data_IF_808135521647
#
_entry.id   IF_808135521647
#
_cell.length_a   1.000
_cell.length_b   1.000
_cell.length_c   1.000
_cell.angle_alpha   90.00
_cell.angle_beta   90.00
_cell.angle_gamma   90.00
#
_symmetry.space_group_name_H-M   'P 1'
#
loop_
_entity.id
_entity.type
_entity.pdbx_description
1 polymer ?
#
# COMPACT_ATOMS: atom_id res chain seq x y z
N UNK A 1 40.61 -3.88 -3.46
CA UNK A 1 39.80 -3.98 -1.63
C UNK A 1 38.45 -3.72 -1.36
N UNK A 2 37.83 -4.62 -1.62
CA UNK A 2 36.32 -4.26 -1.28
C UNK A 2 36.13 -3.98 0.18
N UNK A 3 35.37 -3.17 0.99
CA UNK A 3 35.11 -3.33 2.04
C UNK A 3 33.58 -3.47 2.34
N UNK A 4 33.58 -4.54 2.83
CA UNK A 4 31.96 -5.30 3.07
C UNK A 4 31.40 -4.31 3.77
N UNK A 5 29.80 -4.35 3.76
CA UNK A 5 29.31 -3.16 4.89
C UNK A 5 28.84 -3.48 5.96
N UNK A 6 29.23 -2.71 7.19
CA UNK A 6 29.51 -3.10 8.66
C UNK A 6 28.11 -3.54 9.09
N UNK A 7 28.14 -4.64 10.28
CA UNK A 7 27.39 -5.10 10.87
C UNK A 7 25.67 -3.81 11.09
N UNK A 8 26.47 -2.63 11.68
CA UNK A 8 25.62 -1.57 11.78
C UNK A 8 24.62 -0.97 10.43
N UNK A 9 25.04 -1.27 9.33
CA UNK A 9 24.53 -0.68 8.13
C UNK A 9 23.55 -1.27 7.76
N UNK A 10 23.48 -2.86 7.72
CA UNK A 10 22.78 -3.85 7.85
C UNK A 10 21.33 -4.03 8.67
N UNK A 11 21.59 -3.63 10.07
CA UNK A 11 20.49 -3.75 11.01
C UNK A 11 19.41 -2.42 10.83
N UNK A 12 20.48 -1.39 10.48
CA UNK A 12 19.42 -0.49 9.99
C UNK A 12 18.57 -0.51 9.05
N UNK A 13 19.58 -0.79 7.87
CA UNK A 13 18.00 -0.88 6.91
C UNK A 13 17.25 -1.88 6.70
N UNK A 14 17.33 -3.23 7.97
CA UNK A 14 16.22 -4.04 7.97
C UNK A 14 15.28 -3.42 9.11
N UNK A 15 15.70 -2.52 9.70
CA UNK A 15 14.73 -1.59 10.51
C UNK A 15 13.98 -0.71 9.62
N UNK A 16 14.59 0.07 8.87
CA UNK A 16 13.57 0.72 7.96
C UNK A 16 13.05 0.05 7.05
N UNK A 17 13.05 -1.41 6.42
CA UNK A 17 12.40 -1.77 5.58
C UNK A 17 11.14 -2.87 6.19
N UNK A 18 11.45 -3.29 7.47
CA UNK A 18 9.59 -3.26 8.65
C UNK A 18 9.13 -2.29 8.59
N UNK A 19 9.57 -0.79 9.29
CA UNK A 19 8.92 0.02 8.90
C UNK A 19 7.73 0.46 7.55
N UNK A 20 8.41 -0.08 6.62
CA UNK A 20 7.89 0.42 5.55
C UNK A 20 6.99 -0.87 4.84
N UNK A 21 7.06 -1.65 5.51
CA UNK A 21 5.81 -2.94 5.36
C UNK A 21 4.67 -2.59 5.89
N UNK A 22 5.27 -2.34 7.31
CA UNK A 22 4.10 -1.71 8.44
C UNK A 22 3.40 -0.80 7.80
N UNK A 23 3.98 0.14 7.48
CA UNK A 23 3.33 1.47 6.83
C UNK A 23 2.66 0.67 5.37
N UNK A 24 3.40 0.08 4.55
CA UNK A 24 2.16 -0.33 3.77
C UNK A 24 1.07 -0.55 3.56
N UNK A 25 0.92 -1.93 4.65
CA UNK A 25 -0.24 -2.99 5.25
C UNK A 25 -0.78 -1.79 5.72
N UNK A 26 -0.81 -0.96 6.52
CA UNK A 26 -1.49 -0.12 7.03
C UNK A 26 -2.00 0.89 6.13
N UNK A 27 -1.43 1.27 5.10
CA UNK A 27 -2.12 1.84 4.12
C UNK A 27 -3.02 1.27 3.14
N UNK A 28 -3.09 -0.07 2.88
CA UNK A 28 -3.48 -1.00 2.33
C UNK A 28 -4.93 -1.04 3.34
N UNK A 29 -5.27 -1.37 4.96
CA UNK A 29 -6.67 -0.82 5.24
C UNK A 29 -7.32 0.34 5.24
N UNK A 30 -6.04 1.50 5.26
CA UNK A 30 -7.10 2.58 4.81
C UNK A 30 -7.61 2.70 3.47
N UNK A 31 -6.96 2.41 2.55
CA UNK A 31 -7.74 2.40 1.49
C UNK A 31 -8.53 1.45 1.43
N UNK A 32 -8.88 0.28 1.93
CA UNK A 32 -9.98 -0.79 2.16
C UNK A 32 -10.88 -0.21 2.63
N UNK A 33 -10.84 0.48 3.74
CA UNK A 33 -12.15 1.64 4.78
C UNK A 33 -12.44 1.93 4.21
N UNK A 34 -11.72 2.93 3.09
CA UNK A 34 -11.96 4.08 2.62
C UNK A 34 -12.79 3.81 1.03
N UNK A 35 -12.87 2.37 0.60
CA UNK A 35 -13.68 1.88 -0.18
C UNK A 35 -14.90 1.16 0.55
N UNK A 36 -14.89 0.61 1.41
CA UNK A 36 -15.65 0.46 2.16
C UNK A 36 -16.89 1.80 2.39
N UNK A 37 -16.34 2.25 2.67
CA UNK A 37 -17.36 3.94 2.62
C UNK A 37 -17.78 4.29 1.72
N UNK A 38 -17.02 4.91 0.67
CA UNK A 38 -17.47 4.91 -0.54
C UNK A 38 -18.83 4.54 -1.41
N UNK A 39 -18.60 2.37 -1.18
CA UNK A 39 -19.48 2.03 -1.50
C UNK A 39 -20.97 1.36 -0.26
N UNK A 40 -21.02 2.51 0.72
CA UNK A 40 -21.73 2.36 1.63
C UNK A 40 -22.80 3.47 2.02
N UNK A 41 -21.81 5.06 1.16
CA UNK A 41 -22.23 6.22 1.52
C UNK A 41 -23.31 6.36 0.28
N UNK A 42 -24.45 7.10 1.04
CA UNK A 42 -25.87 7.25 0.05
C UNK A 42 -26.09 8.76 -0.17
N UNK A 43 -25.30 9.41 0.68
CA UNK A 43 -25.79 11.16 0.91
C UNK A 43 -24.80 11.92 -0.38
N UNK A 44 -25.62 12.25 -1.15
CA UNK A 44 -24.57 13.02 -2.27
C UNK A 44 -23.70 14.00 -1.44
N UNK A 45 -23.98 14.73 -1.02
CA UNK A 45 -22.66 15.73 -0.07
C UNK A 45 -21.79 14.93 0.96
N UNK A 46 -21.70 13.69 1.23
CA UNK A 46 -20.75 12.78 1.69
C UNK A 46 -20.04 12.06 0.53
N UNK A 47 -20.65 11.76 -0.75
CA UNK A 47 -19.95 11.38 -2.03
C UNK A 47 -18.79 11.68 -1.77
N UNK A 48 -18.55 13.14 -2.36
CA UNK A 48 -16.77 13.84 -2.50
C UNK A 48 -16.31 13.76 -1.52
N UNK A 49 -16.84 13.71 0.00
CA UNK A 49 -15.42 13.45 0.90
C UNK A 49 -15.28 12.07 0.54
N UNK A 50 -16.18 11.05 -0.06
CA UNK A 50 -15.75 9.41 0.39
C UNK A 50 -14.94 9.14 -1.24
N UNK A 51 -14.80 9.90 -2.05
CA UNK A 51 -13.86 9.92 -2.99
C UNK A 51 -13.05 10.46 -2.81
N UNK A 52 -12.96 11.54 -2.30
CA UNK A 52 -11.51 12.21 -1.59
C UNK A 52 -10.96 11.37 -0.81
N UNK A 53 -11.09 10.61 0.18
CA UNK A 53 -10.66 9.36 1.06
C UNK A 53 -10.36 8.17 0.15
N UNK A 54 -11.14 8.22 -0.87
CA UNK A 54 -10.75 6.81 -1.84
C UNK A 54 -9.33 7.00 -2.14
N UNK A 55 -9.52 7.91 -3.37
CA UNK A 55 -8.21 8.61 -3.72
C UNK A 55 -6.75 8.75 -2.86
N UNK A 56 -6.93 9.63 -1.59
CA UNK A 56 -5.62 9.97 -0.96
C UNK A 56 -5.45 8.34 0.02
N UNK A 57 -6.13 7.63 0.01
CA UNK A 57 -5.42 6.53 0.38
C UNK A 57 -5.06 5.70 -0.67
N UNK A 58 -4.94 5.59 -1.75
CA UNK A 58 -4.79 4.71 -2.82
C UNK A 58 -3.63 5.48 -3.10
N UNK A 59 -3.30 7.18 -3.45
CA UNK A 59 -2.15 7.57 -3.74
C UNK A 59 -1.02 6.96 -3.01
N UNK A 60 -1.35 7.38 -1.31
CA UNK A 60 -0.37 7.36 -0.28
C UNK A 60 -0.17 5.23 -0.06
N UNK A 61 -0.63 4.37 -0.45
CA UNK A 61 -0.83 3.24 -0.80
C UNK A 61 0.66 2.95 -1.48
N UNK A 62 0.21 3.53 -2.96
CA UNK A 62 0.83 3.52 -4.55
C UNK A 62 2.93 4.16 -4.18
N UNK A 63 2.74 5.51 -3.45
CA UNK A 63 3.84 5.85 -3.06
C UNK A 63 5.13 5.09 -2.31
N UNK A 64 4.03 4.32 -0.95
CA UNK A 64 4.84 3.59 -0.15
C UNK A 64 5.51 2.55 -0.98
N UNK A 65 4.43 1.78 -1.71
CA UNK A 65 5.03 0.67 -2.58
C UNK A 65 5.94 0.70 -3.33
N UNK A 66 6.34 2.07 -4.19
CA UNK A 66 6.77 2.69 -4.96
C UNK A 66 8.47 2.83 -3.82
N UNK A 67 8.50 3.64 -3.31
CA UNK A 67 9.59 3.34 -2.15
C UNK A 67 9.82 1.88 -1.75
N UNK A 68 8.71 0.96 -0.95
CA UNK A 68 9.29 -0.62 -0.58
C UNK A 68 10.23 -1.29 -2.02
N UNK A 69 9.51 -1.07 -3.11
CA UNK A 69 10.72 -1.07 -4.21
C UNK A 69 12.01 -0.99 -4.37
N UNK A 70 12.40 0.58 -4.45
CA UNK A 70 13.44 0.98 -4.47
C UNK A 70 14.40 0.50 -3.04
N UNK A 71 14.11 0.46 -2.17
CA UNK A 71 14.42 0.01 -1.20
C UNK A 71 14.64 -1.65 -1.24
N UNK A 72 14.80 -2.44 -1.92
CA UNK A 72 14.70 -3.58 -2.18
C UNK A 72 13.62 -4.49 -1.26
N UNK A 73 12.71 -4.21 -0.66
CA UNK A 73 12.03 -4.36 0.36
C UNK A 73 10.99 -5.66 -0.82
N UNK A 74 11.04 -7.18 0.01
CA UNK A 74 9.95 -8.16 -0.93
C UNK A 74 8.88 -8.08 -0.82
N UNK A 75 7.93 -6.93 -1.67
CA UNK A 75 6.43 -6.59 -1.57
C UNK A 75 6.12 -7.25 -2.57
N UNK A 76 4.99 -7.92 -2.22
CA UNK A 76 4.55 -9.19 -3.10
C UNK A 76 3.24 -8.09 -4.70
N UNK A 77 3.98 -8.28 -5.64
CA UNK A 77 3.97 -7.66 -6.41
C UNK A 77 2.44 -8.31 -7.43
N UNK A 78 2.37 -9.53 -7.00
CA UNK A 78 1.27 -10.28 -7.20
C UNK A 78 -0.37 -10.03 -6.55
N UNK A 79 0.01 -9.73 -5.57
CA UNK A 79 -1.10 -9.09 -4.53
C UNK A 79 -1.61 -7.60 -4.66
N UNK A 80 -0.37 -6.91 -5.07
CA UNK A 80 -0.59 -5.65 -5.74
C UNK A 80 -1.63 -5.69 -6.76
N UNK A 81 -1.20 -6.25 -7.72
CA UNK A 81 -1.76 -6.02 -9.41
C UNK A 81 -3.33 -6.66 -9.08
N UNK A 82 -3.51 -7.84 -8.28
CA UNK A 82 -4.82 -8.38 -7.76
C UNK A 82 -5.70 -7.11 -7.25
N UNK A 83 -4.73 -6.73 -6.60
CA UNK A 83 -5.80 -5.65 -5.23
C UNK A 83 -6.01 -4.11 -6.30
N UNK A 84 -4.80 -3.88 -7.14
CA UNK A 84 -5.31 -2.55 -8.44
C UNK A 84 -6.73 -3.21 -9.77
N UNK A 85 -6.11 -4.39 -10.02
CA UNK A 85 -7.34 -4.52 -11.28
C UNK A 85 -8.27 -5.63 -10.77
N UNK A 86 -8.29 -5.74 -9.32
CA UNK A 86 -10.04 -6.97 -9.11
C UNK A 86 -9.84 -7.79 -10.13
N UNK A 87 -8.28 -8.76 -10.23
CA UNK A 87 -8.23 -9.73 -10.71
C UNK A 87 -8.52 -11.19 -9.94
N UNK A 88 -9.69 -10.68 -8.83
CA UNK A 88 -10.51 -12.06 -8.22
C UNK A 88 -11.18 -12.11 -9.63
N UNK A 89 -10.29 -13.62 -10.47
CA UNK A 89 -11.51 -14.65 -10.79
C UNK A 89 -12.97 -14.51 -10.42
N UNK A 90 -13.90 -13.64 -10.31
CA UNK A 90 -14.96 -13.36 -9.30
C UNK A 90 -16.09 -12.03 -9.91
N UNK A 91 -15.58 -12.25 -10.93
CA UNK A 91 -16.75 -11.55 -11.53
C UNK A 91 -17.64 -12.36 -12.85
N UNK A 92 -17.87 -13.64 -11.74
CA UNK A 92 -18.86 -14.53 -12.17
C UNK A 92 -19.92 -14.58 -11.52
N UNK A 93 -21.33 -14.10 -12.36
CA UNK A 93 -22.56 -14.27 -12.29
C UNK A 93 -23.45 -13.30 -11.18
#
# INVERSE_FOLDING_TARGET
MGMAPGKGERGKNELRAAGLVEQLEAARQEWRQARAYFDAVSDPDLVVEAVHRLEASQRKYMYLWKLARAEGVRVDRQRMARFLFGTESGFSS
#
